data_IF_261642746980
#
_entry.id   IF_261642746980
#
_cell.length_a   1.000
_cell.length_b   1.000
_cell.length_c   1.000
_cell.angle_alpha   90.00
_cell.angle_beta   90.00
_cell.angle_gamma   90.00
#
_symmetry.space_group_name_H-M   'P 1'
#
loop_
_entity.id
_entity.type
_entity.pdbx_description
1 polymer ?
#
# COMPACT_ATOMS: atom_id res chain seq x y z
N UNK A 1 15.14 9.32 9.80
CA UNK A 1 13.50 8.97 9.84
C UNK A 1 13.10 7.36 10.04
N UNK A 2 14.10 6.52 9.93
CA UNK A 2 13.35 5.07 9.91
C UNK A 2 13.85 4.45 11.13
N UNK A 3 15.03 5.23 11.69
CA UNK A 3 15.56 5.13 13.09
C UNK A 3 14.36 5.60 14.20
N UNK A 4 13.60 6.52 13.98
CA UNK A 4 13.18 7.46 15.28
C UNK A 4 11.47 7.26 14.41
N UNK A 5 11.05 7.24 13.48
CA UNK A 5 10.36 7.45 13.21
C UNK A 5 9.39 8.49 12.50
N UNK A 6 10.22 9.65 12.85
CA UNK A 6 10.34 11.24 12.08
C UNK A 6 11.36 11.34 11.74
N UNK A 7 10.86 12.29 10.52
CA UNK A 7 12.36 13.49 9.56
C UNK A 7 11.88 13.40 8.41
N UNK A 8 12.76 14.35 7.96
CA UNK A 8 12.76 15.24 6.37
C UNK A 8 12.88 14.15 5.28
N UNK A 9 12.77 13.65 4.45
CA UNK A 9 13.40 13.02 3.14
C UNK A 9 13.19 14.02 1.88
N UNK A 10 14.17 14.37 1.45
CA UNK A 10 14.42 14.92 0.13
C UNK A 10 14.07 13.96 -1.04
N UNK A 11 12.74 14.64 -1.89
CA UNK A 11 12.94 13.50 -2.83
C UNK A 11 12.82 14.28 -4.20
N UNK A 12 13.50 13.54 -5.04
CA UNK A 12 13.62 14.30 -6.29
C UNK A 12 13.64 13.31 -7.74
N UNK A 13 13.06 13.71 -8.59
CA UNK A 13 12.72 13.11 -9.95
C UNK A 13 14.26 12.36 -10.51
N UNK A 14 13.73 11.64 -11.25
CA UNK A 14 14.77 10.81 -12.07
C UNK A 14 14.53 11.27 -13.53
N UNK A 15 15.93 12.01 -13.66
CA UNK A 15 16.12 12.83 -14.24
C UNK A 15 17.77 12.51 -15.19
N UNK A 16 17.46 12.28 -16.69
CA UNK A 16 18.97 12.33 -17.43
C UNK A 16 18.91 12.77 -18.34
N UNK A 17 20.24 13.28 -19.31
CA UNK A 17 20.53 14.41 -19.67
C UNK A 17 21.02 13.64 -20.84
N UNK A 18 20.02 13.51 -21.80
CA UNK A 18 20.77 13.20 -23.66
C UNK A 18 21.10 14.00 -24.32
N UNK A 19 22.53 13.89 -24.48
CA UNK A 19 23.19 14.73 -25.42
C UNK A 19 22.76 14.36 -26.99
N UNK A 20 22.41 15.33 -27.59
CA UNK A 20 22.08 15.25 -29.14
C UNK A 20 22.95 16.27 -30.03
N UNK A 21 22.93 15.59 -31.29
CA UNK A 21 23.93 16.49 -32.35
C UNK A 21 23.85 17.90 -31.82
N UNK A 22 22.71 18.54 -31.94
CA UNK A 22 22.10 20.05 -31.71
C UNK A 22 22.12 20.90 -30.25
N UNK A 23 21.92 20.00 -29.70
CA UNK A 23 21.30 20.16 -28.55
C UNK A 23 20.62 19.35 -27.27
N UNK A 24 21.13 19.54 -25.79
CA UNK A 24 20.84 18.65 -25.11
C UNK A 24 19.40 18.48 -24.90
N UNK A 25 18.83 17.12 -23.94
CA UNK A 25 18.00 17.34 -23.77
C UNK A 25 17.91 16.46 -22.24
N UNK A 26 16.78 17.49 -21.32
CA UNK A 26 16.66 16.64 -20.47
C UNK A 26 15.71 15.78 -20.11
N UNK A 27 15.41 14.69 -19.53
CA UNK A 27 14.45 13.61 -20.13
C UNK A 27 14.43 13.11 -18.09
N UNK A 28 13.06 13.43 -17.95
CA UNK A 28 12.42 13.08 -16.12
C UNK A 28 11.41 11.61 -16.72
N UNK A 29 11.83 10.40 -16.28
CA UNK A 29 10.90 9.42 -15.96
C UNK A 29 10.56 8.97 -14.67
N UNK A 30 10.41 10.11 -13.70
CA UNK A 30 9.98 9.58 -12.55
C UNK A 30 9.95 11.34 -11.76
N UNK A 31 8.96 11.33 -11.30
CA UNK A 31 8.18 12.68 -10.52
C UNK A 31 8.08 12.25 -9.33
N UNK A 32 8.44 13.23 -8.05
CA UNK A 32 8.10 12.86 -6.54
C UNK A 32 6.49 12.87 -6.64
N UNK A 33 6.20 11.58 -5.48
CA UNK A 33 5.19 11.32 -4.88
C UNK A 33 3.85 12.70 -4.49
N UNK A 34 3.34 12.48 -5.46
CA UNK A 34 1.98 13.62 -4.96
C UNK A 34 1.77 14.26 -5.81
N UNK A 35 3.33 14.80 -6.50
CA UNK A 35 3.12 16.25 -7.78
C UNK A 35 2.39 15.50 -8.91
N UNK A 36 1.68 16.54 -9.42
CA UNK A 36 1.04 16.76 -10.56
C UNK A 36 1.85 17.12 -11.86
N UNK A 37 1.94 16.22 -13.09
CA UNK A 37 2.54 16.18 -14.29
C UNK A 37 2.61 17.47 -14.63
N UNK A 38 1.45 17.62 -15.28
CA UNK A 38 0.70 18.90 -15.99
C UNK A 38 0.97 20.48 -15.53
N UNK A 39 0.53 20.28 -14.28
CA UNK A 39 0.79 21.34 -12.87
C UNK A 39 2.86 21.30 -13.56
N UNK A 40 2.94 20.62 -13.05
CA UNK A 40 4.58 20.88 -13.20
C UNK A 40 4.89 21.39 -14.56
N UNK A 41 4.42 20.53 -15.69
CA UNK A 41 5.00 21.20 -17.14
C UNK A 41 4.72 22.95 -17.00
N UNK A 42 3.29 23.01 -17.06
CA UNK A 42 2.71 24.26 -16.86
C UNK A 42 3.47 25.71 -16.25
N UNK A 43 3.43 25.20 -15.02
CA UNK A 43 4.91 25.66 -14.05
C UNK A 43 6.32 26.16 -14.59
N UNK A 44 7.05 25.08 -15.15
CA UNK A 44 7.99 25.20 -15.86
C UNK A 44 7.92 26.19 -16.98
N UNK A 45 6.96 25.96 -17.92
CA UNK A 45 7.11 27.13 -18.90
C UNK A 45 6.77 28.57 -18.46
N UNK A 46 6.00 29.13 -17.42
CA UNK A 46 5.99 29.66 -16.21
C UNK A 46 7.09 30.30 -16.11
N UNK A 47 7.72 29.61 -15.56
CA UNK A 47 9.37 30.05 -15.27
C UNK A 47 10.33 30.44 -16.38
N UNK A 48 10.03 30.06 -17.53
CA UNK A 48 10.82 29.96 -18.37
C UNK A 48 9.95 31.34 -19.34
N UNK A 49 8.75 31.84 -19.55
CA UNK A 49 8.07 33.14 -20.07
C UNK A 49 8.36 34.07 -18.83
N UNK A 50 8.57 34.06 -17.47
CA UNK A 50 9.11 34.89 -16.47
C UNK A 50 10.74 34.92 -16.65
N UNK A 51 11.52 34.21 -16.97
CA UNK A 51 12.65 35.03 -17.41
C UNK A 51 13.37 34.26 -16.34
N UNK A 52 12.87 33.55 -15.08
CA UNK A 52 13.53 32.90 -13.92
C UNK A 52 14.23 31.96 -14.66
N UNK A 53 14.34 31.19 -15.23
CA UNK A 53 14.92 30.25 -15.98
C UNK A 53 15.15 29.73 -17.83
N UNK A 54 16.58 30.69 -17.78
CA UNK A 54 17.02 30.78 -19.04
C UNK A 54 17.31 29.76 -19.49
N UNK A 55 17.45 29.50 -21.08
CA UNK A 55 18.31 28.17 -21.56
C UNK A 55 17.44 27.05 -22.16
N UNK A 56 16.16 27.13 -22.04
CA UNK A 56 15.00 26.03 -22.14
C UNK A 56 14.10 26.90 -23.22
N UNK A 57 14.07 25.90 -24.64
CA UNK A 57 13.75 26.26 -25.38
C UNK A 57 12.13 25.58 -25.28
N UNK A 58 11.81 24.58 -24.90
CA UNK A 58 10.89 23.95 -25.00
C UNK A 58 10.51 22.81 -23.96
N UNK A 59 9.44 22.14 -23.44
CA UNK A 59 9.01 21.27 -22.27
C UNK A 59 7.93 20.35 -22.72
N UNK A 60 7.98 19.38 -23.50
CA UNK A 60 6.96 18.59 -24.01
C UNK A 60 6.53 16.67 -22.77
N UNK A 61 5.21 17.16 -22.59
CA UNK A 61 5.12 15.91 -22.27
C UNK A 61 4.81 14.49 -23.37
N UNK A 62 6.24 13.61 -23.34
CA UNK A 62 5.85 12.41 -24.35
C UNK A 62 5.53 11.38 -23.86
N UNK A 63 5.23 11.11 -22.80
CA UNK A 63 4.80 9.89 -21.94
C UNK A 63 3.44 9.19 -22.64
N UNK A 64 3.91 8.32 -22.76
CA UNK A 64 3.01 7.19 -23.27
C UNK A 64 3.04 5.56 -22.40
N UNK A 65 2.57 4.16 -23.51
CA UNK A 65 2.67 3.16 -22.81
C UNK A 65 3.39 2.94 -21.98
N UNK A 66 4.75 2.90 -22.18
CA UNK A 66 6.20 2.71 -22.06
C UNK A 66 6.84 3.62 -20.78
N UNK A 67 5.61 4.24 -20.24
CA UNK A 67 5.89 5.32 -18.98
C UNK A 67 5.98 6.71 -18.99
N UNK A 68 5.84 7.27 -17.79
CA UNK A 68 6.29 8.80 -18.17
C UNK A 68 7.68 9.03 -18.98
N UNK A 69 7.52 9.94 -19.63
CA UNK A 69 8.70 10.72 -20.46
C UNK A 69 8.08 12.42 -20.36
N UNK A 70 8.73 13.02 -19.66
CA UNK A 70 8.88 14.61 -20.06
C UNK A 70 10.10 15.08 -20.60
N UNK A 71 10.31 15.76 -21.49
CA UNK A 71 11.23 16.18 -21.93
C UNK A 71 11.62 17.44 -22.39
N UNK A 72 12.69 18.14 -21.76
CA UNK A 72 12.62 19.53 -21.17
C UNK A 72 14.45 19.64 -22.69
N UNK A 73 13.73 20.59 -23.61
CA UNK A 73 15.02 20.67 -24.71
C UNK A 73 15.50 21.83 -24.88
N UNK A 74 17.44 22.02 -24.17
CA UNK A 74 17.91 22.67 -23.92
C UNK A 74 18.30 23.68 -24.98
N UNK A 75 18.69 24.83 -24.79
CA UNK A 75 18.90 25.79 -26.24
C UNK A 75 20.77 25.51 -26.54
N UNK A 76 21.21 25.55 -27.17
CA UNK A 76 22.76 25.20 -27.60
C UNK A 76 24.04 25.93 -27.30
N UNK A 77 23.31 27.37 -26.64
CA UNK A 77 24.23 27.73 -25.63
C UNK A 77 24.20 27.66 -23.82
N UNK A 78 23.43 26.98 -23.87
CA UNK A 78 23.20 26.58 -22.46
C UNK A 78 23.55 25.23 -21.98
N UNK A 79 23.92 25.25 -20.71
CA UNK A 79 24.66 24.25 -20.00
C UNK A 79 23.62 23.57 -19.23
N UNK A 80 23.21 22.18 -19.81
CA UNK A 80 21.82 21.30 -19.29
C UNK A 80 22.22 21.16 -17.71
N UNK A 81 23.16 20.65 -17.06
CA UNK A 81 23.27 20.56 -15.75
C UNK A 81 22.92 21.86 -15.39
N UNK A 82 22.96 22.76 -15.16
CA UNK A 82 23.00 24.18 -14.80
C UNK A 82 21.23 23.95 -14.43
N UNK A 83 20.50 23.77 -15.64
CA UNK A 83 19.22 23.94 -15.75
C UNK A 83 18.52 23.15 -14.88
N UNK A 84 19.05 21.87 -15.08
CA UNK A 84 18.82 20.99 -13.96
C UNK A 84 18.31 20.83 -12.78
N UNK A 85 19.33 21.48 -12.39
CA UNK A 85 19.89 21.90 -10.94
C UNK A 85 18.87 23.14 -10.24
N UNK A 86 18.89 24.35 -11.42
CA UNK A 86 17.62 25.29 -11.22
C UNK A 86 16.53 24.82 -11.22
N UNK A 87 16.25 23.97 -11.96
CA UNK A 87 14.53 23.29 -11.42
C UNK A 87 14.47 22.44 -10.85
N UNK A 88 15.27 21.62 -9.54
CA UNK A 88 15.26 21.11 -8.90
C UNK A 88 15.36 22.47 -7.71
N UNK A 89 16.02 23.39 -7.80
CA UNK A 89 15.77 24.55 -6.57
C UNK A 89 14.46 25.46 -6.72
N UNK A 90 13.23 25.20 -7.87
CA UNK A 90 12.70 25.82 -8.41
C UNK A 90 11.38 25.46 -8.74
N UNK A 91 11.54 24.25 -8.64
CA UNK A 91 9.91 23.48 -8.92
C UNK A 91 9.86 22.13 -7.87
N UNK A 92 8.76 21.60 -8.08
CA UNK A 92 8.10 20.31 -7.55
C UNK A 92 9.41 19.17 -7.73
N UNK A 93 10.12 18.73 -9.02
CA UNK A 93 11.16 18.20 -9.63
C UNK A 93 11.90 17.44 -8.34
N UNK A 94 11.91 18.45 -7.17
CA UNK A 94 12.50 18.16 -5.42
C UNK A 94 11.56 18.68 -4.89
N UNK A 95 11.00 18.10 -4.28
CA UNK A 95 10.36 18.48 -3.26
C UNK A 95 10.74 17.57 -1.23
N UNK A 96 10.27 18.04 -0.49
CA UNK A 96 9.90 17.28 0.89
C UNK A 96 9.28 16.62 1.27
N UNK A 97 9.33 15.15 1.92
CA UNK A 97 8.46 14.83 2.32
C UNK A 97 8.85 14.25 4.02
N UNK A 98 7.96 14.97 5.04
CA UNK A 98 7.76 15.35 6.40
C UNK A 98 7.66 13.55 6.60
N UNK A 99 8.32 12.71 7.40
CA UNK A 99 8.00 11.17 7.50
C UNK A 99 7.57 11.60 9.03
N UNK A 100 6.55 10.88 9.72
CA UNK A 100 5.36 10.88 10.67
C UNK A 100 5.09 9.50 11.00
N UNK A 101 5.85 8.38 11.06
CA UNK A 101 4.94 7.01 11.31
C UNK A 101 4.47 6.71 12.60
N UNK A 102 3.09 7.40 12.61
CA UNK A 102 2.19 6.90 14.04
C UNK A 102 1.56 5.89 13.54
N UNK A 103 1.50 4.56 14.41
CA UNK A 103 0.12 3.73 13.81
C UNK A 103 -0.31 3.54 15.47
N UNK A 104 -1.41 2.65 15.00
CA UNK A 104 -2.21 2.12 16.16
C UNK A 104 -1.43 0.28 16.69
N UNK A 105 -1.09 0.39 18.20
CA UNK A 105 -0.52 -0.16 18.62
C UNK A 105 -1.31 -0.82 19.79
N UNK A 106 -2.10 -2.22 19.69
CA UNK A 106 -2.95 -2.73 20.48
C UNK A 106 -3.62 -1.67 20.79
N UNK A 107 -4.54 -0.76 19.96
CA UNK A 107 -5.82 0.27 20.08
C UNK A 107 -5.21 1.52 20.61
N UNK A 108 -4.12 1.90 20.73
CA UNK A 108 -3.25 2.51 20.99
C UNK A 108 -2.01 3.92 20.08
N UNK A 109 -1.64 5.10 19.86
CA UNK A 109 -1.36 5.73 19.16
C UNK A 109 -0.18 5.37 18.95
N UNK A 110 0.89 5.20 18.31
CA UNK A 110 2.29 5.63 18.93
C UNK A 110 3.09 5.56 17.53
N UNK A 111 4.32 6.17 17.74
CA UNK A 111 5.36 6.62 17.16
C UNK A 111 6.30 5.34 17.01
N UNK A 112 6.20 5.04 15.62
CA UNK A 112 6.98 3.90 15.45
C UNK A 112 7.78 3.98 14.76
N UNK A 113 8.98 3.50 15.13
CA UNK A 113 10.64 3.31 13.70
C UNK A 113 10.34 1.80 12.53
N UNK A 114 10.82 2.07 11.49
CA UNK A 114 10.40 1.13 10.79
C UNK A 114 10.60 -0.68 11.52
N UNK A 115 11.66 -0.41 11.97
CA UNK A 115 11.71 -2.00 12.51
C UNK A 115 10.61 -2.61 13.39
N UNK A 116 9.96 -1.16 14.57
CA UNK A 116 8.85 -1.22 15.22
C UNK A 116 7.84 -2.27 14.62
N UNK A 117 7.84 -1.05 13.46
CA UNK A 117 7.13 -1.32 12.41
C UNK A 117 5.94 -2.50 12.21
N UNK A 118 7.23 -3.01 11.01
CA UNK A 118 7.36 -4.40 11.03
C UNK A 118 7.32 -5.55 12.03
N UNK A 119 8.15 -5.26 13.49
CA UNK A 119 7.63 -6.25 13.90
C UNK A 119 6.42 -5.90 14.72
N UNK A 120 5.52 -5.05 14.87
CA UNK A 120 4.65 -4.93 15.28
C UNK A 120 3.35 -5.71 14.53
N UNK A 121 3.61 -5.50 12.57
CA UNK A 121 2.94 -6.23 12.03
C UNK A 121 3.14 -7.50 12.27
N UNK A 122 3.97 -8.23 12.42
CA UNK A 122 4.53 -9.96 12.80
C UNK A 122 3.79 -10.02 13.91
N UNK A 123 3.58 -9.56 14.69
CA UNK A 123 2.97 -10.25 15.87
C UNK A 123 1.57 -10.18 15.68
N UNK A 124 1.06 -9.14 15.18
CA UNK A 124 -0.18 -8.93 15.16
C UNK A 124 -0.59 -9.99 14.10
N UNK A 125 -0.04 -10.28 13.22
CA UNK A 125 -0.22 -11.37 12.10
C UNK A 125 0.06 -13.08 12.65
N UNK A 126 0.82 -12.84 13.45
CA UNK A 126 0.78 -13.81 14.37
C UNK A 126 -0.22 -14.42 15.25
N UNK A 127 -1.09 -13.28 16.19
CA UNK A 127 -2.14 -13.26 16.84
C UNK A 127 -3.20 -13.35 15.98
N UNK A 128 -3.81 -12.77 14.63
CA UNK A 128 -4.79 -12.89 13.71
C UNK A 128 -4.79 -14.68 13.36
N UNK A 129 -3.33 -15.12 13.45
CA UNK A 129 -3.73 -16.73 12.59
C UNK A 129 -4.05 -17.18 13.86
N UNK A 130 -3.48 -17.39 15.01
CA UNK A 130 -3.58 -17.99 16.46
C UNK A 130 -5.57 -18.33 16.56
N UNK A 131 -5.87 -17.18 16.75
CA UNK A 131 -7.17 -16.45 16.74
C UNK A 131 -8.43 -17.40 15.84
N UNK A 132 -7.77 -16.83 14.25
CA UNK A 132 -8.43 -17.98 13.40
C UNK A 132 -8.67 -19.20 13.66
N UNK A 133 -7.32 -20.04 13.97
CA UNK A 133 -7.04 -21.51 13.91
C UNK A 133 -7.88 -22.16 14.73
N UNK A 134 -7.61 -20.91 16.36
CA UNK A 134 -8.20 -21.59 17.55
C UNK A 134 -10.18 -21.59 17.31
N UNK A 135 -10.95 -20.50 16.46
CA UNK A 135 -12.13 -20.74 15.97
C UNK A 135 -12.55 -21.77 14.58
N UNK A 136 -11.74 -22.28 13.75
CA UNK A 136 -12.09 -23.05 13.07
C UNK A 136 -11.63 -24.37 13.53
N UNK A 137 -11.06 -24.40 14.78
CA UNK A 137 -10.79 -26.11 15.53
C UNK A 137 -12.61 -25.66 16.20
N UNK A 138 -12.78 -24.51 17.18
CA UNK A 138 -13.98 -24.85 17.60
C UNK A 138 -14.70 -25.28 16.59
N UNK A 139 -15.09 -24.88 15.57
CA UNK A 139 -16.12 -25.35 14.48
C UNK A 139 -15.88 -26.70 14.19
N UNK A 140 -14.83 -27.08 14.00
CA UNK A 140 -14.72 -28.51 13.48
C UNK A 140 -15.45 -29.08 14.81
N UNK A 141 -14.62 -28.98 15.91
CA UNK A 141 -15.06 -29.90 17.40
C UNK A 141 -16.68 -29.70 17.60
N UNK A 142 -17.22 -28.81 17.29
CA UNK A 142 -18.86 -28.95 17.58
C UNK A 142 -19.46 -29.97 16.21
N UNK A 143 -18.63 -29.87 15.52
CA UNK A 143 -19.05 -30.40 14.07
C UNK A 143 -19.22 -32.03 14.34
N UNK A 144 -18.07 -32.82 14.79
CA UNK A 144 -17.31 -33.55 15.40
C UNK A 144 -18.18 -34.24 16.15
N UNK A 145 -18.41 -33.29 17.41
CA UNK A 145 -19.60 -33.49 18.17
C UNK A 145 -21.13 -34.70 17.63
N UNK A 146 -21.50 -33.32 17.04
CA UNK A 146 -23.13 -33.64 16.61
C UNK A 146 -22.55 -35.23 15.72
N UNK A 147 -21.68 -35.47 14.93
CA UNK A 147 -21.22 -36.68 14.08
C UNK A 147 -21.49 -37.53 14.93
N UNK A 148 -20.54 -37.34 16.04
CA UNK A 148 -20.81 -38.97 16.97
C UNK A 148 -21.71 -39.14 17.78
N UNK A 149 -22.58 -38.04 18.47
CA UNK A 149 -23.53 -38.48 18.75
C UNK A 149 -24.80 -39.02 17.30
N UNK A 150 -24.53 -38.76 16.09
CA UNK A 150 -25.49 -39.16 15.08
C UNK A 150 -25.25 -40.80 14.76
N UNK A 151 -23.71 -40.79 14.88
CA UNK A 151 -23.11 -42.32 15.17
C UNK A 151 -23.62 -43.58 15.74
N UNK A 152 -23.73 -43.14 17.53
CA UNK A 152 -24.34 -43.74 18.03
C UNK A 152 -25.60 -43.82 17.76
N UNK A 153 -26.79 -42.69 17.62
CA UNK A 153 -28.15 -42.87 16.96
C UNK A 153 -28.22 -43.80 16.10
N UNK A 154 -27.30 -44.38 14.95
CA UNK A 154 -27.15 -45.24 13.68
C UNK A 154 -26.97 -46.44 14.37
N UNK A 155 -25.84 -46.56 15.26
CA UNK A 155 -25.64 -48.16 16.03
C UNK A 155 -26.84 -48.61 16.65
N UNK A 156 -27.45 -47.92 17.12
CA UNK A 156 -28.96 -48.04 18.18
C UNK A 156 -30.27 -47.44 17.25
N UNK A 157 -30.51 -47.59 16.27
CA UNK A 157 -31.41 -47.28 15.67
C UNK A 157 -33.16 -47.43 15.95
N UNK A 158 -32.73 -49.04 15.90
CA UNK A 158 -34.07 -49.62 16.33
C UNK A 158 -34.83 -49.00 17.98
N UNK A 159 -33.84 -48.63 18.61
CA UNK A 159 -34.54 -47.92 19.97
C UNK A 159 -34.50 -46.32 19.70
N UNK A 160 -33.54 -46.34 19.44
CA UNK A 160 -34.04 -44.93 19.03
C UNK A 160 -35.23 -44.23 18.48
N UNK A 161 -35.55 -44.70 17.50
CA UNK A 161 -37.23 -45.34 16.49
C UNK A 161 -38.21 -45.66 17.61
N UNK A 162 -37.85 -46.23 18.82
CA UNK A 162 -38.71 -46.52 19.67
C UNK A 162 -39.22 -45.42 20.71
N UNK A 163 -38.32 -44.80 21.32
CA UNK A 163 -37.89 -43.78 22.08
C UNK A 163 -38.75 -42.65 21.35
N UNK A 164 -38.16 -42.60 20.54
CA UNK A 164 -39.15 -41.03 19.34
C UNK A 164 -40.94 -41.13 19.41
N UNK A 165 -41.61 -42.49 18.85
CA UNK A 165 -42.61 -42.94 18.61
C UNK A 165 -43.24 -43.18 19.75
N UNK A 166 -42.72 -43.66 21.21
CA UNK A 166 -43.21 -43.24 22.48
C UNK A 166 -43.21 -41.99 22.93
N UNK A 167 -42.42 -41.46 22.77
CA UNK A 167 -42.75 -39.43 22.79
C UNK A 167 -44.19 -38.99 22.48
N UNK A 168 -44.71 -38.02 23.42
CA UNK A 168 -45.84 -37.47 22.95
C UNK A 168 -45.82 -36.16 22.82
N UNK A 169 -44.68 -35.79 22.63
CA UNK A 169 -44.33 -34.47 22.41
C UNK A 169 -42.56 -34.13 21.85
N UNK A 170 -41.54 -33.30 21.39
CA UNK A 170 -40.85 -33.20 20.50
C UNK A 170 -39.79 -33.33 21.71
N UNK A 171 -40.46 -32.14 22.70
CA UNK A 171 -39.43 -31.88 23.41
C UNK A 171 -38.92 -33.48 24.93
N UNK A 172 -40.04 -33.91 24.77
CA UNK A 172 -40.40 -35.18 25.42
C UNK A 172 -39.28 -36.40 25.04
N UNK A 173 -39.43 -36.54 23.47
CA UNK A 173 -38.05 -37.06 23.09
C UNK A 173 -37.14 -36.58 22.46
N UNK A 174 -36.77 -35.27 23.44
CA UNK A 174 -35.47 -35.00 23.18
C UNK A 174 -34.70 -35.16 24.76
N UNK A 175 -35.71 -34.96 25.94
CA UNK A 175 -34.66 -35.41 26.73
C UNK A 175 -34.78 -37.08 27.56
N UNK A 176 -35.96 -37.79 26.43
CA UNK A 176 -35.44 -39.49 26.53
C UNK A 176 -34.38 -39.74 25.64
N UNK A 177 -33.90 -39.02 24.82
CA UNK A 177 -32.29 -39.60 24.31
C UNK A 177 -30.99 -39.28 24.13
N UNK A 178 -31.35 -37.78 25.37
CA UNK A 178 -30.36 -37.11 26.60
C UNK A 178 -30.21 -38.24 27.33
#
# INVERSE_FOLDING_TARGET
AYETGRGRIVMRAKAEIESGENHDKIVITEIPYGVNKQALIEYIAELVKEGKIDGISNANDESGRQGMRIVIDVKRDANANVILNKLFKMTALQSSFSVNCIALVKGRPRLLSLKDCVKYFVEHRHDVTIRRTKYDLKKAQERAHILEGLIIACDNIDEVVHIIRASKTPTDAQRNLE
#
